data_IF_178998361341
#
_entry.id   IF_178998361341
#
_cell.length_a   1.000
_cell.length_b   1.000
_cell.length_c   1.000
_cell.angle_alpha   90.00
_cell.angle_beta   90.00
_cell.angle_gamma   90.00
#
_symmetry.space_group_name_H-M   'P 1'
#
loop_
_entity.id
_entity.type
_entity.pdbx_description
1 polymer ?
#
# COMPACT_ATOMS: atom_id res chain seq x y z
N UNK A 1 44.45 -6.63 -1.73
CA UNK A 1 43.85 -8.06 -2.32
C UNK A 1 44.78 -8.60 -1.07
N UNK A 2 44.32 -8.64 0.42
CA UNK A 2 44.79 -9.21 1.45
C UNK A 2 44.28 -10.53 1.16
N UNK A 3 43.69 -11.05 0.54
CA UNK A 3 42.62 -12.49 0.32
C UNK A 3 42.71 -13.14 -0.74
N UNK A 4 43.88 -12.28 -1.89
CA UNK A 4 43.66 -13.58 -2.75
C UNK A 4 42.69 -13.68 -4.03
N UNK A 5 41.52 -13.01 -3.44
CA UNK A 5 40.07 -13.75 -4.19
C UNK A 5 40.36 -11.85 -5.66
N UNK A 6 40.15 -12.43 -6.77
CA UNK A 6 39.83 -11.59 -7.70
C UNK A 6 38.86 -11.11 -7.23
N UNK A 7 38.36 -9.51 -8.02
CA UNK A 7 37.13 -8.54 -7.68
C UNK A 7 35.88 -9.19 -8.12
N UNK A 8 36.04 -9.86 -9.49
CA UNK A 8 34.81 -10.30 -9.24
C UNK A 8 34.38 -11.72 -8.70
N UNK A 9 35.60 -12.46 -8.10
CA UNK A 9 35.51 -13.51 -7.16
C UNK A 9 34.66 -13.16 -5.87
N UNK A 10 35.23 -11.94 -5.60
CA UNK A 10 34.80 -11.42 -3.65
C UNK A 10 33.38 -11.19 -3.88
N UNK A 11 32.80 -10.71 -5.17
CA UNK A 11 30.87 -10.25 -5.30
C UNK A 11 30.29 -11.72 -5.54
N UNK A 12 30.66 -12.31 -6.15
CA UNK A 12 30.35 -13.69 -6.24
C UNK A 12 30.08 -14.41 -4.76
N UNK A 13 31.32 -14.74 -3.96
CA UNK A 13 31.40 -15.26 -2.77
C UNK A 13 31.17 -14.27 -1.55
N UNK A 14 31.14 -13.24 -1.42
CA UNK A 14 31.46 -12.33 -0.63
C UNK A 14 29.45 -11.61 -0.57
N UNK A 15 29.75 -10.84 -1.30
CA UNK A 15 28.31 -10.20 -1.79
C UNK A 15 27.27 -10.32 -2.09
N UNK A 16 27.22 -11.59 -3.02
CA UNK A 16 25.66 -12.70 -3.46
C UNK A 16 25.26 -12.96 -2.31
N UNK A 17 25.97 -13.69 -1.33
CA UNK A 17 25.15 -14.87 -0.36
C UNK A 17 24.54 -13.91 0.67
N UNK A 18 25.32 -12.26 1.03
CA UNK A 18 24.57 -11.55 1.66
C UNK A 18 23.12 -10.66 0.83
N UNK A 19 23.72 -10.52 -0.48
CA UNK A 19 22.26 -9.77 -0.88
C UNK A 19 20.90 -10.19 -1.09
N UNK A 20 21.01 -11.42 -1.29
CA UNK A 20 20.19 -13.10 -1.92
C UNK A 20 19.05 -12.81 -0.90
N UNK A 21 19.05 -12.68 0.87
CA UNK A 21 17.75 -12.90 1.44
C UNK A 21 17.36 -11.48 1.01
N UNK A 22 18.01 -9.81 1.00
CA UNK A 22 17.28 -8.79 0.37
C UNK A 22 16.79 -8.55 -0.41
N UNK A 23 17.13 -9.47 -1.48
CA UNK A 23 17.04 -9.94 -2.91
C UNK A 23 14.93 -10.70 -2.92
N UNK A 24 15.60 -11.83 -2.33
CA UNK A 24 13.83 -12.31 -2.15
C UNK A 24 12.73 -11.49 -1.63
N UNK A 25 12.59 -10.99 -0.51
CA UNK A 25 11.99 -10.63 0.29
C UNK A 25 12.03 -8.95 -0.57
N UNK A 26 12.34 -8.49 -1.57
CA UNK A 26 11.96 -7.25 -2.09
C UNK A 26 10.90 -7.58 -3.36
N UNK A 27 11.36 -9.19 -4.21
CA UNK A 27 10.78 -9.81 -5.11
C UNK A 27 9.22 -10.10 -4.78
N UNK A 28 8.97 -10.72 -3.37
CA UNK A 28 8.00 -11.43 -2.82
C UNK A 28 6.88 -9.55 -2.56
N UNK A 29 7.49 -8.81 -2.04
CA UNK A 29 6.40 -7.60 -1.63
C UNK A 29 6.07 -7.03 -2.76
N UNK A 30 6.78 -6.71 -3.82
CA UNK A 30 6.60 -6.08 -5.20
C UNK A 30 4.98 -6.19 -6.08
N UNK A 31 4.52 -7.11 -5.53
CA UNK A 31 3.06 -7.36 -6.00
C UNK A 31 1.92 -6.16 -6.05
N UNK A 32 1.17 -5.19 -6.43
CA UNK A 32 0.79 -4.20 -6.58
C UNK A 32 -0.55 -5.13 -5.79
N UNK A 33 -0.70 -6.41 -6.27
CA UNK A 33 -2.37 -7.40 -5.95
C UNK A 33 -2.47 -7.22 -4.43
N UNK A 34 -1.38 -7.24 -3.78
CA UNK A 34 -1.33 -7.38 -2.14
C UNK A 34 -0.69 -6.36 -1.61
N UNK A 35 -1.08 -4.83 -2.14
CA UNK A 35 -1.27 -3.56 -1.51
C UNK A 35 -2.03 -3.39 -1.39
N UNK A 36 -2.41 -2.68 -0.24
CA UNK A 36 -3.48 -1.88 0.65
C UNK A 36 -3.96 -0.59 -0.04
N UNK A 37 -5.13 -0.58 -0.49
CA UNK A 37 -5.97 0.88 -1.25
C UNK A 37 -5.39 1.81 -0.98
N UNK A 38 -4.51 2.33 -0.32
CA UNK A 38 -3.99 3.77 0.66
C UNK A 38 -2.85 3.95 -0.50
N UNK A 39 -1.84 2.29 -0.21
CA UNK A 39 -0.39 2.61 -1.08
C UNK A 39 -0.53 2.06 -2.76
N UNK A 40 -1.41 1.10 -3.28
CA UNK A 40 -1.78 0.77 -4.55
C UNK A 40 -2.38 1.18 -5.20
N UNK A 41 -3.30 2.59 -4.92
CA UNK A 41 -3.31 3.77 -5.79
C UNK A 41 -2.64 4.33 -6.12
N UNK A 42 -1.76 5.30 -5.59
CA UNK A 42 -0.96 5.97 -6.06
C UNK A 42 0.59 5.52 -6.64
N UNK A 43 0.31 4.25 -6.35
CA UNK A 43 1.58 3.70 -7.08
C UNK A 43 1.18 2.90 -8.04
N UNK A 44 0.50 2.90 -8.50
CA UNK A 44 -0.25 1.94 -9.83
C UNK A 44 -0.37 3.25 -10.69
N UNK A 45 -1.37 4.29 -10.24
CA UNK A 45 -1.54 5.35 -10.97
C UNK A 45 -1.33 6.80 -11.43
N UNK A 46 0.08 7.10 -10.39
CA UNK A 46 1.41 8.15 -10.45
C UNK A 46 2.63 7.21 -10.72
N UNK A 47 2.79 7.53 -12.43
CA UNK A 47 4.04 7.20 -12.85
C UNK A 47 4.84 8.11 -13.54
N UNK A 48 6.24 8.43 -12.20
CA UNK A 48 6.89 9.44 -12.58
C UNK A 48 6.04 10.60 -12.46
N UNK A 49 5.94 11.76 -13.61
CA UNK A 49 5.58 12.97 -13.81
C UNK A 49 3.97 12.64 -14.22
N UNK A 50 3.49 11.43 -15.05
CA UNK A 50 2.37 11.15 -15.27
C UNK A 50 1.44 10.28 -14.32
N UNK A 51 -0.07 11.53 -14.15
CA UNK A 51 -0.68 11.17 -13.39
C UNK A 51 -2.11 11.16 -13.94
N UNK A 52 -2.54 9.77 -13.96
CA UNK A 52 -3.93 9.28 -14.01
C UNK A 52 -5.23 9.60 -13.32
N UNK A 53 -5.67 11.15 -13.67
CA UNK A 53 -6.47 11.58 -12.57
C UNK A 53 -7.72 10.82 -12.07
N UNK A 54 -8.20 10.45 -13.87
CA UNK A 54 -9.50 9.74 -13.81
C UNK A 54 -9.11 8.40 -13.21
N UNK A 55 -8.72 7.47 -13.22
CA UNK A 55 -8.48 6.27 -12.29
C UNK A 55 -8.15 6.56 -10.89
N UNK A 56 -7.64 8.07 -10.63
CA UNK A 56 -7.76 8.16 -9.17
C UNK A 56 -8.54 9.10 -8.51
N UNK A 57 -9.72 9.55 -9.36
CA UNK A 57 -11.14 9.89 -8.57
C UNK A 57 -12.11 8.88 -8.59
N UNK A 58 -11.88 8.18 -9.58
CA UNK A 58 -12.78 6.68 -9.87
C UNK A 58 -12.56 5.38 -8.31
N UNK A 59 -10.90 5.80 -8.28
CA UNK A 59 -10.33 4.65 -6.73
C UNK A 59 -10.91 5.35 -5.84
N UNK A 60 -11.20 6.76 -5.48
CA UNK A 60 -11.60 7.62 -4.13
C UNK A 60 -13.00 7.43 -4.55
N UNK A 61 -13.66 7.20 -4.99
CA UNK A 61 -15.25 7.22 -5.45
C UNK A 61 -15.68 5.96 -4.75
N UNK A 62 -14.99 4.50 -5.34
CA UNK A 62 -14.94 3.09 -4.97
C UNK A 62 -14.54 3.06 -3.34
N UNK A 63 -13.70 3.21 -3.40
CA UNK A 63 -13.32 3.41 -1.61
C UNK A 63 -14.70 4.17 -0.43
N UNK A 64 -15.22 5.27 -1.24
CA UNK A 64 -16.12 5.82 -0.40
C UNK A 64 -16.84 5.22 -0.17
N UNK A 65 -17.91 4.79 -1.55
CA UNK A 65 -18.76 3.88 -1.71
C UNK A 65 -19.44 3.03 -0.08
N UNK A 66 -18.15 2.18 0.01
CA UNK A 66 -18.50 1.04 1.07
C UNK A 66 -19.19 1.94 2.48
N UNK A 67 -18.07 3.19 2.22
CA UNK A 67 -18.21 3.63 3.73
C UNK A 67 -19.43 4.54 3.79
N UNK A 68 -19.46 5.40 3.29
CA UNK A 68 -21.11 5.76 2.90
C UNK A 68 -22.20 5.37 3.42
N UNK A 69 -21.96 3.92 2.85
CA UNK A 69 -23.30 2.85 2.63
C UNK A 69 -23.47 2.35 4.07
N UNK A 70 -22.41 2.18 5.10
CA UNK A 70 -22.17 1.74 6.39
C UNK A 70 -22.62 2.80 6.66
N UNK A 71 -22.04 3.92 6.94
CA UNK A 71 -22.84 5.36 7.61
C UNK A 71 -24.45 5.70 7.16
N UNK A 72 -25.12 5.40 6.25
CA UNK A 72 -26.18 5.51 5.89
C UNK A 72 -27.66 4.72 6.83
N UNK A 73 -26.64 3.13 6.92
CA UNK A 73 -27.18 2.34 8.03
C UNK A 73 -27.59 2.31 8.95
N UNK A 74 -26.42 2.62 9.68
CA UNK A 74 -26.09 3.10 11.36
C UNK A 74 -26.69 4.74 11.46
N UNK A 75 -26.38 6.03 10.26
CA UNK A 75 -26.72 6.78 10.89
C UNK A 75 -28.15 7.15 12.31
N UNK A 76 -29.28 6.54 11.36
CA UNK A 76 -30.54 7.06 12.54
C UNK A 76 -30.45 6.30 13.23
N UNK A 77 -29.52 4.77 14.74
CA UNK A 77 -29.52 4.46 15.51
C UNK A 77 -28.54 5.30 16.11
N UNK A 78 -27.26 6.43 15.63
CA UNK A 78 -26.61 7.26 16.00
C UNK A 78 -27.10 8.11 16.48
N UNK A 79 -27.83 8.69 15.53
CA UNK A 79 -28.67 9.97 16.03
C UNK A 79 -29.61 9.64 16.97
N UNK A 80 -30.03 8.71 17.35
CA UNK A 80 -31.24 8.23 18.35
C UNK A 80 -30.33 8.44 19.77
N UNK A 81 -28.99 7.77 19.58
CA UNK A 81 -28.21 7.62 20.84
C UNK A 81 -27.71 8.89 21.37
N UNK A 82 -27.71 10.00 20.31
CA UNK A 82 -27.73 11.08 21.40
C UNK A 82 -28.49 12.35 21.68
N UNK A 83 -30.03 12.01 20.64
CA UNK A 83 -31.08 12.57 21.26
C UNK A 83 -31.63 12.21 22.51
N UNK A 84 -31.29 10.78 23.22
CA UNK A 84 -31.89 10.11 24.40
C UNK A 84 -31.46 11.04 25.32
N UNK A 85 -30.26 11.43 25.47
CA UNK A 85 -29.67 11.69 26.91
C UNK A 85 -29.93 13.77 27.08
N UNK A 86 -30.35 14.13 25.76
CA UNK A 86 -30.45 15.44 25.91
C UNK A 86 -32.05 16.18 26.47
N UNK A 87 -32.83 15.19 27.13
CA UNK A 87 -33.97 15.94 27.36
C UNK A 87 -33.82 15.46 29.21
N UNK A 88 -33.71 16.63 30.39
CA UNK A 88 -34.17 16.21 31.37
C UNK A 88 -35.25 17.00 31.75
#
# INVERSE_FOLDING_TARGET
>A
MVDGCNRVGAIWRMVLPLAVPGLLTVTFISSIEKMTVSVGVPVALVRGDVYYWGSLMAACLITSVPITVLYNFFLDRFIAGFTVGAIK
#
